data_IF_237956162655
#
_entry.id   IF_237956162655
#
_cell.length_a   1.000
_cell.length_b   1.000
_cell.length_c   1.000
_cell.angle_alpha   90.00
_cell.angle_beta   90.00
_cell.angle_gamma   90.00
#
_symmetry.space_group_name_H-M   'P 1'
#
loop_
_entity.id
_entity.type
_entity.pdbx_description
1 polymer ?
#
# COMPACT_ATOMS: atom_id res chain seq x y z
N UNK A 1 3.68 33.32 54.95
CA UNK A 1 3.09 32.32 53.86
C UNK A 1 3.47 31.07 53.16
N UNK A 2 3.36 30.22 53.84
CA UNK A 2 3.71 28.78 53.57
C UNK A 2 3.43 28.12 52.39
N UNK A 3 3.65 27.78 51.31
CA UNK A 3 3.36 26.83 50.37
C UNK A 3 4.38 25.61 50.29
N UNK A 4 3.88 24.51 50.72
CA UNK A 4 4.79 23.56 50.97
C UNK A 4 4.03 22.50 49.33
N UNK A 5 4.86 22.13 48.62
CA UNK A 5 3.91 20.98 47.25
C UNK A 5 5.04 19.87 47.32
N UNK A 6 4.68 18.74 47.32
CA UNK A 6 4.91 17.38 47.81
C UNK A 6 5.25 17.22 45.82
N UNK A 7 6.61 16.92 45.43
CA UNK A 7 7.18 16.44 44.26
C UNK A 7 6.97 14.87 44.85
N UNK A 8 6.35 13.42 44.36
CA UNK A 8 6.91 12.26 44.40
C UNK A 8 7.74 11.99 43.16
N UNK A 9 8.90 11.45 43.33
CA UNK A 9 9.75 11.13 42.90
C UNK A 9 9.24 10.30 41.82
N UNK A 10 9.09 10.01 40.74
CA UNK A 10 8.56 8.84 39.49
C UNK A 10 10.42 8.67 39.43
N UNK A 11 10.45 6.78 39.33
CA UNK A 11 12.01 6.62 38.95
C UNK A 11 12.28 6.31 37.43
N UNK A 12 13.44 6.65 37.07
CA UNK A 12 13.89 7.08 36.14
C UNK A 12 13.97 5.56 35.22
N UNK A 13 13.09 5.17 33.83
CA UNK A 13 13.68 4.17 33.07
C UNK A 13 14.88 4.35 32.61
N UNK A 14 16.09 3.29 32.80
CA UNK A 14 16.67 3.65 32.20
C UNK A 14 16.84 2.15 31.05
N UNK A 15 17.25 2.83 30.13
CA UNK A 15 17.33 2.11 28.78
C UNK A 15 16.96 0.56 29.00
N UNK A 16 16.07 -0.16 28.32
CA UNK A 16 15.31 -1.50 27.67
C UNK A 16 17.29 -2.52 27.43
N UNK A 17 17.36 -3.48 28.27
CA UNK A 17 18.33 -4.33 28.66
C UNK A 17 18.64 -5.43 26.94
N UNK A 18 19.58 -5.15 26.72
CA UNK A 18 19.59 -5.76 25.32
C UNK A 18 20.02 -7.40 25.40
N UNK A 19 18.85 -8.03 24.84
CA UNK A 19 18.71 -9.72 24.96
C UNK A 19 20.07 -9.95 23.93
N UNK A 20 20.73 -11.08 24.34
CA UNK A 20 21.83 -11.32 23.67
C UNK A 20 21.19 -11.94 22.49
N UNK A 21 21.43 -12.06 21.51
CA UNK A 21 21.17 -12.59 20.18
C UNK A 21 21.97 -14.10 20.39
N UNK A 22 21.28 -15.60 20.27
CA UNK A 22 21.70 -16.81 19.84
C UNK A 22 22.40 -16.96 18.37
N UNK A 23 23.86 -16.74 17.86
CA UNK A 23 23.74 -17.01 16.82
C UNK A 23 23.36 -18.48 16.23
N UNK A 24 23.14 -18.62 15.37
CA UNK A 24 22.35 -19.12 14.27
C UNK A 24 23.76 -19.84 13.39
N UNK A 25 24.16 -21.57 13.83
CA UNK A 25 25.45 -22.04 13.42
C UNK A 25 25.46 -21.98 11.95
N UNK A 26 24.38 -21.93 11.61
CA UNK A 26 23.81 -22.40 9.68
C UNK A 26 24.43 -21.05 8.91
N UNK A 27 24.80 -20.22 9.90
CA UNK A 27 24.88 -18.81 8.81
C UNK A 27 26.70 -18.44 9.30
N UNK A 28 27.30 -18.20 8.38
CA UNK A 28 28.96 -17.73 8.58
C UNK A 28 28.80 -16.71 8.73
N UNK A 29 27.88 -15.49 8.64
CA UNK A 29 27.98 -14.26 8.65
C UNK A 29 26.51 -13.68 8.83
N UNK A 30 26.60 -13.04 10.00
CA UNK A 30 24.97 -12.55 10.04
C UNK A 30 25.00 -10.64 10.12
N UNK A 31 24.54 -10.23 9.55
CA UNK A 31 24.39 -8.78 9.03
C UNK A 31 23.10 -8.37 9.55
N UNK A 32 23.41 -7.10 10.29
CA UNK A 32 22.21 -7.00 10.94
C UNK A 32 21.49 -5.66 9.66
N UNK A 33 20.28 -5.17 10.41
CA UNK A 33 19.76 -4.08 9.58
C UNK A 33 20.53 -2.62 9.76
N UNK A 34 20.82 -2.42 8.38
CA UNK A 34 21.67 -1.05 7.94
C UNK A 34 22.90 -1.21 8.32
N UNK A 35 23.43 -2.62 8.42
CA UNK A 35 24.82 -2.69 8.33
C UNK A 35 25.49 -3.13 6.71
N UNK A 36 26.60 -2.81 5.84
CA UNK A 36 26.75 -2.93 4.93
C UNK A 36 27.32 -4.20 5.07
N UNK A 37 26.67 -4.77 3.12
CA UNK A 37 27.32 -6.76 2.59
C UNK A 37 28.65 -6.72 2.54
N UNK A 38 29.48 -6.84 3.01
CA UNK A 38 30.58 -7.41 2.23
C UNK A 38 30.82 -7.84 1.22
N UNK A 39 31.40 -7.87 -0.01
CA UNK A 39 31.22 -8.66 -1.14
C UNK A 39 32.79 -9.59 -1.07
N UNK A 40 32.36 -11.37 -1.19
CA UNK A 40 33.67 -12.50 -1.46
C UNK A 40 34.33 -11.83 -2.20
N UNK A 41 35.94 -12.12 -1.77
CA UNK A 41 36.83 -11.63 -2.50
C UNK A 41 36.66 -12.53 -4.14
N UNK A 42 37.37 -12.01 -4.81
CA UNK A 42 37.52 -12.53 -6.51
C UNK A 42 38.15 -13.54 -6.46
N UNK A 43 38.15 -14.61 -6.37
CA UNK A 43 39.21 -15.56 -6.52
C UNK A 43 40.15 -15.19 -7.73
N UNK A 44 41.23 -16.04 -7.45
CA UNK A 44 42.18 -15.84 -8.05
C UNK A 44 42.15 -15.68 -9.77
N UNK A 45 41.46 -15.59 -10.02
CA UNK A 45 40.99 -15.41 -11.62
C UNK A 45 40.79 -14.26 -12.37
N UNK A 46 40.53 -13.18 -11.44
CA UNK A 46 40.33 -11.89 -12.10
C UNK A 46 38.27 -11.68 -12.24
N UNK A 47 37.63 -12.60 -12.08
CA UNK A 47 35.76 -12.32 -12.54
C UNK A 47 34.94 -11.81 -11.59
N UNK A 48 34.13 -11.04 -11.03
CA UNK A 48 33.48 -10.25 -10.60
C UNK A 48 32.62 -11.26 -9.57
N UNK A 49 32.38 -11.24 -8.59
CA UNK A 49 32.10 -12.61 -7.84
C UNK A 49 30.68 -12.40 -8.17
N UNK A 50 29.86 -13.80 -8.04
CA UNK A 50 28.61 -14.19 -8.49
C UNK A 50 28.67 -14.60 -6.58
N UNK A 51 26.96 -13.64 -6.84
CA UNK A 51 25.98 -13.98 -5.27
C UNK A 51 24.86 -14.51 -5.60
N UNK A 52 24.53 -15.50 -4.78
CA UNK A 52 22.67 -15.88 -5.30
C UNK A 52 22.13 -15.51 -4.35
N UNK A 53 21.06 -14.81 -3.86
CA UNK A 53 19.98 -14.09 -3.32
C UNK A 53 18.70 -15.08 -2.83
N UNK A 54 18.63 -15.58 -1.84
CA UNK A 54 17.79 -16.70 -1.57
C UNK A 54 16.70 -15.68 -0.31
N UNK A 55 15.67 -15.91 -0.65
CA UNK A 55 14.68 -15.43 0.63
C UNK A 55 13.18 -16.02 0.30
N UNK A 56 12.49 -15.58 1.47
CA UNK A 56 10.61 -15.97 1.34
C UNK A 56 10.66 -14.83 0.01
N UNK A 57 9.63 -15.25 -0.75
CA UNK A 57 9.27 -13.93 -2.01
C UNK A 57 7.73 -13.22 -1.43
N UNK A 58 7.96 -13.16 -0.02
CA UNK A 58 7.22 -11.47 0.90
C UNK A 58 8.07 -10.58 1.09
N UNK A 59 10.13 -11.20 1.17
CA UNK A 59 10.76 -10.02 1.12
C UNK A 59 11.87 -9.40 -0.35
N UNK A 60 10.75 -9.67 -1.14
CA UNK A 60 11.00 -9.69 -2.74
C UNK A 60 11.68 -8.42 -2.99
N UNK A 61 10.82 -7.05 -1.71
CA UNK A 61 11.42 -5.82 -2.24
C UNK A 61 12.84 -5.72 -1.52
N UNK A 62 13.34 -5.97 -0.39
CA UNK A 62 14.21 -6.06 0.45
C UNK A 62 15.95 -6.60 -0.22
N UNK A 63 14.96 -7.92 -1.02
CA UNK A 63 15.68 -8.98 -2.46
C UNK A 63 16.50 -7.81 -2.94
N UNK A 64 15.33 -6.97 -3.51
CA UNK A 64 15.83 -5.75 -4.86
C UNK A 64 17.36 -4.67 -3.95
N UNK A 65 16.61 -4.56 -2.62
CA UNK A 65 17.79 -3.51 -3.00
C UNK A 65 19.08 -4.10 -1.76
N UNK A 66 19.10 -5.30 -1.60
CA UNK A 66 20.25 -6.18 -1.44
C UNK A 66 21.19 -6.36 -2.75
N UNK A 67 19.72 -6.68 -3.87
CA UNK A 67 20.95 -6.88 -5.07
C UNK A 67 21.32 -5.56 -5.73
N UNK A 68 20.78 -4.27 -5.40
CA UNK A 68 21.10 -2.99 -6.05
C UNK A 68 22.96 -2.99 -4.99
N UNK A 69 22.62 -3.05 -3.91
CA UNK A 69 23.97 -3.30 -3.18
C UNK A 69 24.83 -3.81 -3.59
N UNK A 70 25.01 -5.10 -3.61
CA UNK A 70 25.53 -6.37 -4.08
C UNK A 70 25.89 -5.77 -5.76
N UNK A 71 24.98 -5.12 -6.37
CA UNK A 71 25.53 -4.76 -7.62
C UNK A 71 26.67 -3.51 -7.66
N UNK A 72 26.14 -2.18 -7.01
CA UNK A 72 27.01 -1.51 -6.99
C UNK A 72 28.34 -1.61 -6.47
N UNK A 73 28.67 -2.89 -5.77
CA UNK A 73 29.93 -2.90 -4.97
C UNK A 73 30.46 -4.15 -5.91
N UNK A 74 30.17 -4.58 -7.33
CA UNK A 74 30.64 -5.13 -8.39
C UNK A 74 30.33 -6.80 -8.40
N UNK A 75 29.58 -7.02 -7.91
CA UNK A 75 29.04 -8.78 -8.12
C UNK A 75 27.92 -8.55 -9.01
N UNK A 76 28.08 -10.10 -9.58
CA UNK A 76 26.61 -10.74 -10.32
C UNK A 76 25.54 -11.10 -9.67
N UNK A 77 24.59 -10.75 -9.57
CA UNK A 77 24.04 -11.19 -8.42
C UNK A 77 22.57 -12.04 -9.42
N UNK A 78 22.26 -13.15 -8.54
CA UNK A 78 21.13 -14.24 -9.19
C UNK A 78 20.06 -14.34 -7.71
N UNK A 79 19.06 -13.83 -8.05
CA UNK A 79 17.99 -13.97 -7.58
C UNK A 79 16.46 -14.93 -7.97
N UNK A 80 15.41 -15.28 -7.19
CA UNK A 80 14.36 -15.31 -7.98
C UNK A 80 13.52 -14.58 -7.88
N UNK A 81 12.92 -14.89 -9.35
CA UNK A 81 11.70 -13.19 -9.66
C UNK A 81 10.21 -13.76 -10.18
N UNK A 82 10.31 -15.35 -9.31
CA UNK A 82 8.70 -15.91 -10.15
C UNK A 82 7.93 -16.19 -8.95
N UNK A 83 6.94 -16.33 -8.32
CA UNK A 83 5.82 -16.54 -7.37
C UNK A 83 5.12 -17.55 -8.32
N UNK A 84 5.49 -18.65 -7.68
CA UNK A 84 4.30 -20.13 -7.77
C UNK A 84 2.76 -19.29 -7.45
N UNK A 85 1.59 -19.52 -8.02
CA UNK A 85 0.46 -19.49 -7.48
C UNK A 85 0.04 -20.39 -5.78
N UNK A 86 -0.76 -20.48 -4.69
CA UNK A 86 -1.19 -21.33 -3.78
C UNK A 86 -1.60 -22.80 -3.80
N UNK A 87 -2.27 -22.49 -5.10
CA UNK A 87 -3.18 -23.97 -5.59
C UNK A 87 -2.09 -25.01 -6.62
N UNK A 88 -0.90 -23.82 -6.77
CA UNK A 88 0.25 -24.65 -7.44
C UNK A 88 1.44 -24.76 -6.90
N UNK A 89 1.38 -25.21 -5.78
CA UNK A 89 2.49 -25.28 -4.66
C UNK A 89 3.40 -26.49 -5.07
N UNK A 90 2.49 -27.40 -4.76
CA UNK A 90 2.73 -29.35 -4.97
C UNK A 90 2.45 -29.29 -6.40
N UNK A 91 3.71 -28.62 -7.53
CA UNK A 91 2.99 -28.98 -8.81
C UNK A 91 4.77 -29.37 -9.82
N UNK A 92 4.32 -29.19 -10.67
CA UNK A 92 5.88 -29.77 -11.68
C UNK A 92 6.65 -28.38 -11.92
N UNK A 93 5.61 -26.87 -11.70
CA UNK A 93 6.10 -25.97 -11.72
C UNK A 93 7.12 -25.05 -11.06
N UNK A 94 6.63 -25.58 -9.66
CA UNK A 94 7.22 -25.18 -8.39
C UNK A 94 8.71 -26.11 -8.41
N UNK A 95 8.54 -27.02 -8.61
CA UNK A 95 9.80 -28.30 -8.79
C UNK A 95 11.00 -27.84 -9.56
N UNK A 96 10.18 -26.95 -11.09
CA UNK A 96 11.81 -26.67 -12.26
C UNK A 96 11.73 -25.71 -11.62
N UNK A 97 11.18 -24.56 -10.60
CA UNK A 97 12.09 -23.43 -10.33
C UNK A 97 12.92 -23.44 -9.28
N UNK A 98 12.51 -24.44 -8.59
CA UNK A 98 13.14 -24.80 -6.99
C UNK A 98 14.75 -25.34 -7.31
N UNK A 99 14.89 -26.35 -8.68
CA UNK A 99 15.60 -26.64 -9.17
C UNK A 99 16.45 -25.66 -9.70
N UNK A 100 15.95 -24.64 -10.75
CA UNK A 100 16.50 -23.49 -11.14
C UNK A 100 17.48 -22.88 -9.92
N UNK A 101 16.97 -22.53 -8.93
CA UNK A 101 17.41 -21.65 -8.44
C UNK A 101 18.56 -22.56 -7.21
N UNK A 102 18.41 -23.34 -7.40
CA UNK A 102 19.62 -24.72 -6.58
C UNK A 102 21.07 -24.93 -7.78
N UNK A 103 20.24 -24.63 -8.81
CA UNK A 103 21.53 -24.30 -10.01
C UNK A 103 22.24 -22.81 -9.91
N UNK A 104 21.49 -21.53 -9.64
CA UNK A 104 22.01 -20.25 -9.61
C UNK A 104 22.80 -20.74 -7.91
N UNK A 105 22.29 -21.53 -7.01
CA UNK A 105 23.25 -21.61 -5.97
C UNK A 105 24.81 -21.86 -6.25
N UNK A 106 24.59 -23.16 -7.06
CA UNK A 106 25.77 -24.13 -7.37
C UNK A 106 26.63 -22.89 -8.22
N UNK A 107 26.28 -22.47 -9.42
CA UNK A 107 26.76 -21.06 -9.86
C UNK A 107 27.61 -19.82 -9.21
N UNK A 108 26.98 -19.96 -8.09
CA UNK A 108 27.29 -18.81 -7.00
C UNK A 108 28.31 -19.09 -6.36
N UNK A 109 29.59 -17.74 -5.89
CA UNK A 109 30.50 -17.83 -5.10
C UNK A 109 30.01 -18.13 -3.86
N UNK A 110 29.44 -17.65 -3.63
CA UNK A 110 28.05 -17.50 -2.18
C UNK A 110 27.00 -16.99 -2.21
N UNK A 111 26.05 -17.64 -1.47
CA UNK A 111 24.25 -17.15 -0.84
C UNK A 111 24.43 -16.18 0.14
N UNK A 112 23.25 -15.48 0.15
CA UNK A 112 22.90 -13.79 0.67
C UNK A 112 21.19 -14.65 1.39
N UNK A 113 21.13 -14.69 2.58
CA UNK A 113 19.46 -14.66 3.14
C UNK A 113 19.24 -13.75 3.27
N UNK A 114 18.20 -13.19 2.63
CA UNK A 114 17.23 -12.17 3.06
C UNK A 114 16.09 -11.80 3.89
N UNK A 115 16.06 -11.56 4.96
CA UNK A 115 14.71 -11.69 5.94
C UNK A 115 14.85 -10.35 6.55
N UNK A 116 13.67 -9.90 6.98
CA UNK A 116 13.30 -8.96 8.20
C UNK A 116 14.35 -9.16 9.40
N UNK A 117 13.65 -8.32 10.59
CA UNK A 117 14.50 -8.38 11.52
C UNK A 117 13.80 -9.53 12.59
N UNK A 118 12.76 -10.32 12.17
CA UNK A 118 12.35 -11.91 12.93
C UNK A 118 13.10 -12.87 12.67
N UNK A 119 13.68 -12.68 11.31
CA UNK A 119 14.57 -14.04 10.96
C UNK A 119 13.71 -14.52 10.49
N UNK A 120 12.69 -14.88 9.62
CA UNK A 120 11.84 -15.93 9.14
C UNK A 120 12.19 -16.13 7.60
N UNK A 121 12.47 -17.34 7.76
CA UNK A 121 12.57 -17.72 5.94
C UNK A 121 11.66 -19.23 5.88
N UNK A 122 10.93 -18.88 4.56
CA UNK A 122 10.24 -20.36 4.77
C UNK A 122 10.88 -21.75 4.53
N UNK A 123 10.03 -22.69 4.00
CA UNK A 123 10.69 -23.90 3.45
C UNK A 123 11.51 -24.02 2.29
N UNK A 124 11.07 -23.18 1.35
CA UNK A 124 11.66 -23.23 0.07
C UNK A 124 13.34 -22.91 0.44
N UNK A 125 13.12 -21.52 1.22
CA UNK A 125 14.61 -20.88 1.58
C UNK A 125 15.52 -21.66 2.89
N UNK A 126 14.80 -22.65 3.24
CA UNK A 126 15.08 -23.78 3.96
C UNK A 126 16.08 -24.69 3.58
N UNK A 127 15.19 -25.39 2.00
CA UNK A 127 15.93 -25.93 1.13
C UNK A 127 16.94 -25.41 0.80
N UNK A 128 17.21 -24.30 0.09
CA UNK A 128 18.00 -23.65 -0.52
C UNK A 128 19.12 -23.18 0.57
N UNK A 129 19.11 -22.98 1.90
CA UNK A 129 20.36 -22.60 2.83
C UNK A 129 21.00 -24.29 2.97
N UNK A 130 19.72 -24.85 3.28
CA UNK A 130 20.93 -26.68 3.10
C UNK A 130 21.46 -27.21 1.86
N UNK A 131 20.92 -26.90 0.85
CA UNK A 131 21.36 -27.01 -0.63
C UNK A 131 22.80 -26.00 -0.76
N UNK A 132 22.89 -25.18 -0.03
CA UNK A 132 24.11 -24.05 0.02
C UNK A 132 25.01 -24.81 0.91
N UNK A 133 24.38 -25.09 2.23
CA UNK A 133 25.62 -25.53 3.15
C UNK A 133 26.58 -27.00 2.60
N UNK A 134 25.29 -27.76 2.07
CA UNK A 134 25.71 -29.11 1.52
C UNK A 134 27.01 -29.06 0.18
N UNK A 135 26.80 -27.97 -0.48
CA UNK A 135 27.57 -27.63 -1.70
C UNK A 135 29.05 -26.45 -1.17
N UNK A 136 28.96 -26.26 0.00
CA UNK A 136 30.43 -25.46 0.71
C UNK A 136 29.96 -24.16 0.48
N UNK A 137 29.05 -24.25 -0.36
CA UNK A 137 29.05 -22.65 -0.39
C UNK A 137 28.77 -21.28 0.82
N UNK A 138 29.98 -20.34 0.99
CA UNK A 138 29.29 -19.59 2.26
C UNK A 138 27.61 -19.38 2.20
N UNK A 139 27.43 -18.73 3.56
CA UNK A 139 25.77 -18.31 3.68
C UNK A 139 25.84 -17.33 4.60
N UNK A 140 25.14 -16.32 4.26
CA UNK A 140 25.20 -14.90 4.91
C UNK A 140 23.68 -14.91 5.55
N UNK A 141 23.48 -14.64 6.52
CA UNK A 141 21.88 -14.13 6.60
C UNK A 141 22.02 -12.50 6.88
N UNK A 142 21.31 -11.67 6.07
CA UNK A 142 21.32 -10.21 5.53
C UNK A 142 19.85 -10.11 6.26
N UNK A 143 19.90 -9.09 7.87
CA UNK A 143 18.36 -8.89 8.02
C UNK A 143 18.37 -6.81 7.15
N UNK A 144 16.95 -7.00 6.81
CA UNK A 144 16.64 -5.10 6.19
C UNK A 144 15.45 -5.22 7.06
N UNK A 145 15.46 -4.08 7.60
CA UNK A 145 14.13 -3.47 7.21
C UNK A 145 13.41 -2.88 6.76
N UNK A 146 12.30 -3.13 5.93
CA UNK A 146 11.63 -2.08 5.43
C UNK A 146 12.22 -0.39 5.69
N UNK A 147 13.23 0.02 5.16
CA UNK A 147 13.04 1.61 5.27
C UNK A 147 12.10 2.21 5.27
N UNK A 148 11.46 2.02 6.30
CA UNK A 148 10.36 3.21 6.30
C UNK A 148 10.51 4.77 6.58
N UNK A 149 12.05 5.18 6.71
CA UNK A 149 12.67 6.76 7.26
C UNK A 149 12.80 7.15 5.27
N UNK A 150 12.44 6.98 4.12
CA UNK A 150 12.39 7.61 3.50
C UNK A 150 11.04 8.20 3.09
N UNK A 151 9.81 7.45 3.92
CA UNK A 151 8.18 8.17 3.53
C UNK A 151 8.01 9.36 4.54
N UNK A 152 8.14 9.71 5.71
CA UNK A 152 8.75 11.22 5.55
C UNK A 152 9.31 12.04 5.28
N UNK A 153 10.39 11.91 4.27
CA UNK A 153 10.87 12.63 2.94
C UNK A 153 10.22 12.68 1.99
N UNK A 154 9.80 11.69 1.49
CA UNK A 154 8.95 11.74 0.42
C UNK A 154 7.60 12.64 0.25
N UNK A 155 7.05 12.35 1.76
CA UNK A 155 5.92 13.30 1.84
C UNK A 155 6.45 14.78 1.92
N UNK A 156 7.68 15.30 2.14
CA UNK A 156 8.60 16.11 2.63
C UNK A 156 8.81 16.42 0.87
N UNK A 157 9.20 15.87 0.09
CA UNK A 157 9.58 15.94 -1.59
C UNK A 157 8.11 16.37 -2.65
N UNK A 158 7.31 15.80 -1.95
CA UNK A 158 5.98 15.42 -2.72
C UNK A 158 5.43 16.82 -2.69
N UNK A 159 5.79 17.74 -4.10
CA UNK A 159 5.85 18.99 -4.57
C UNK A 159 3.94 19.09 -4.67
N UNK A 160 2.84 18.37 -4.71
CA UNK A 160 1.38 18.76 -4.11
C UNK A 160 1.35 18.96 -2.61
N UNK A 161 1.94 17.84 -1.71
CA UNK A 161 2.24 18.15 -0.38
C UNK A 161 2.61 19.48 0.03
N UNK A 162 3.44 20.24 -0.57
CA UNK A 162 4.74 21.51 -0.34
C UNK A 162 3.47 22.01 -1.16
N UNK A 163 2.69 22.34 -1.71
CA UNK A 163 2.10 23.66 -2.62
C UNK A 163 0.66 23.36 -1.33
N UNK A 164 0.08 22.64 -0.83
CA UNK A 164 -1.58 22.45 -0.44
C UNK A 164 -0.82 23.08 1.02
N UNK A 165 0.16 22.27 2.03
CA UNK A 165 0.27 22.13 3.17
C UNK A 165 -0.02 23.11 4.08
N UNK A 166 0.04 24.95 3.49
CA UNK A 166 -0.39 25.74 3.89
C UNK A 166 -1.25 26.29 4.31
N UNK A 167 -2.74 25.59 3.14
CA UNK A 167 -3.78 26.04 3.79
C UNK A 167 -4.26 25.26 4.69
N UNK A 168 -3.84 23.78 4.93
CA UNK A 168 -4.32 22.97 6.41
C UNK A 168 -4.26 23.25 7.41
N UNK A 169 -5.45 22.98 8.68
CA UNK A 169 -4.55 22.90 10.20
C UNK A 169 -3.57 22.23 10.36
N UNK A 170 -2.56 21.92 11.34
CA UNK A 170 -1.80 20.98 11.96
C UNK A 170 -2.44 20.01 11.95
N UNK A 171 -3.45 19.60 12.46
CA UNK A 171 -4.40 18.31 12.67
C UNK A 171 -4.90 17.74 11.82
N UNK A 172 -5.54 18.33 10.47
CA UNK A 172 -6.36 17.67 9.41
C UNK A 172 -4.54 17.42 8.08
N UNK A 173 -3.58 18.25 8.61
CA UNK A 173 -2.51 17.30 7.62
C UNK A 173 -1.67 16.38 8.47
N UNK A 174 -1.72 16.32 9.61
CA UNK A 174 -1.04 15.04 10.44
C UNK A 174 -2.39 13.83 10.13
N UNK A 175 -3.55 14.15 10.23
CA UNK A 175 -4.28 13.08 9.78
C UNK A 175 -4.30 12.91 8.11
N UNK A 176 -4.26 13.39 7.66
CA UNK A 176 -3.68 12.99 5.86
C UNK A 176 -2.50 12.21 5.47
N UNK A 177 -1.56 13.08 6.41
CA UNK A 177 -0.41 12.39 6.48
C UNK A 177 -0.27 10.39 6.72
N UNK A 178 -1.32 10.36 8.24
CA UNK A 178 -1.13 9.12 8.65
C UNK A 178 -2.05 8.14 7.62
N UNK A 179 -3.26 8.92 7.37
CA UNK A 179 -4.24 7.71 6.26
C UNK A 179 -3.36 7.27 5.35
N UNK A 180 -2.85 8.41 4.16
CA UNK A 180 -2.03 7.97 3.27
C UNK A 180 -0.81 7.43 3.95
N UNK A 181 -0.19 7.14 4.39
CA UNK A 181 1.17 6.41 5.03
C UNK A 181 0.35 5.06 5.35
N UNK A 182 -0.27 4.94 5.96
CA UNK A 182 -0.94 3.35 6.01
C UNK A 182 -1.58 2.62 4.81
N UNK A 183 -2.17 3.38 3.65
CA UNK A 183 -2.37 3.07 2.64
C UNK A 183 -1.44 3.20 1.92
N UNK A 184 -0.27 3.35 1.39
CA UNK A 184 0.95 3.23 1.06
C UNK A 184 1.58 2.14 1.23
N UNK A 185 2.16 2.07 2.81
CA UNK A 185 2.87 0.81 3.83
C UNK A 185 2.10 -0.69 4.02
N UNK A 186 0.43 -0.56 4.20
CA UNK A 186 -0.57 -1.15 3.69
C UNK A 186 -1.03 -1.69 2.67
N UNK A 187 -0.67 -1.75 1.97
CA UNK A 187 -1.05 -2.28 0.38
C UNK A 187 -0.02 -3.65 0.14
N UNK A 188 -0.96 -4.28 -0.23
CA UNK A 188 -0.51 -5.53 -0.17
C UNK A 188 -1.07 -6.39 -1.94
N UNK A 189 -0.64 -7.16 -2.70
CA UNK A 189 -1.25 -7.90 -3.78
C UNK A 189 -0.54 -6.15 -5.04
N UNK A 190 -1.77 -6.78 -6.18
CA UNK A 190 -1.66 -5.89 -7.10
C UNK A 190 -0.34 -6.17 -8.09
N UNK A 191 -0.16 -5.50 -9.42
CA UNK A 191 0.81 -5.40 -10.61
C UNK A 191 2.27 -4.57 -9.85
N UNK A 192 3.11 -4.58 -10.67
CA UNK A 192 4.25 -3.74 -9.96
C UNK A 192 4.54 -2.32 -10.05
N UNK A 193 3.02 -2.25 -11.19
CA UNK A 193 2.95 -0.75 -11.41
C UNK A 193 1.48 0.21 -9.94
N UNK A 194 0.94 -0.48 -8.96
CA UNK A 194 0.57 -0.35 -8.28
C UNK A 194 -0.93 -0.76 -8.37
N UNK A 195 -1.49 -1.21 -9.12
CA UNK A 195 -2.86 -1.37 -9.67
C UNK A 195 -3.12 -2.81 -9.21
N UNK A 196 -4.62 -2.92 -8.76
CA UNK A 196 -5.04 -4.17 -7.96
C UNK A 196 -4.52 -4.40 -6.65
N UNK A 197 -3.80 -3.69 -6.16
CA UNK A 197 -3.33 -3.48 -4.13
C UNK A 197 -4.63 -3.26 -3.74
N UNK A 198 -4.20 -3.52 -2.78
CA UNK A 198 -5.62 -3.47 -1.72
C UNK A 198 -5.14 -3.60 -0.04
N UNK A 199 -5.68 -2.69 1.17
CA UNK A 199 -5.34 -2.67 2.08
C UNK A 199 -6.33 -2.49 3.01
N UNK A 200 -6.14 -3.06 4.27
CA UNK A 200 -7.30 -2.85 5.31
C UNK A 200 -6.38 -1.56 6.06
N UNK A 201 -7.53 -0.92 6.51
CA UNK A 201 -7.29 0.49 6.97
C UNK A 201 -6.92 0.38 8.80
N UNK A 202 -5.59 0.42 9.47
CA UNK A 202 -5.50 -0.18 10.83
C UNK A 202 -6.53 0.38 12.01
N UNK A 203 -6.58 -0.66 12.66
CA UNK A 203 -7.78 -0.36 13.76
C UNK A 203 -7.58 1.18 14.51
N UNK A 204 -6.63 1.46 14.76
CA UNK A 204 -6.37 3.12 15.48
C UNK A 204 -6.44 3.82 14.64
N UNK A 205 -6.45 4.21 13.16
CA UNK A 205 -6.61 5.02 12.50
C UNK A 205 -8.02 5.16 11.96
N UNK A 206 -8.60 3.66 11.69
CA UNK A 206 -10.32 3.59 12.24
C UNK A 206 -10.86 4.14 13.06
N UNK A 207 -10.46 4.39 14.11
CA UNK A 207 -11.13 5.03 15.64
C UNK A 207 -10.67 6.39 15.29
N UNK A 208 -10.03 7.12 14.57
CA UNK A 208 -9.88 8.32 14.25
C UNK A 208 -10.47 9.16 13.45
N UNK A 209 -11.32 8.55 12.70
CA UNK A 209 -12.30 8.90 11.26
C UNK A 209 -13.74 9.24 12.35
N UNK A 210 -14.61 9.91 11.92
CA UNK A 210 -15.78 9.68 12.03
C UNK A 210 -16.85 8.55 12.10
N UNK A 211 -17.48 8.23 13.24
CA UNK A 211 -18.12 6.87 13.45
C UNK A 211 -18.97 6.71 12.40
N UNK A 212 -19.67 7.62 11.94
CA UNK A 212 -20.66 6.79 10.64
C UNK A 212 -19.49 6.06 9.29
N UNK A 213 -18.44 6.84 9.22
CA UNK A 213 -17.47 6.43 8.18
C UNK A 213 -16.53 4.82 8.49
N UNK A 214 -16.19 5.09 9.64
CA UNK A 214 -15.16 4.40 10.54
C UNK A 214 -16.28 2.98 10.69
N UNK A 215 -17.67 2.90 11.10
CA UNK A 215 -18.74 1.51 10.50
C UNK A 215 -18.66 1.48 9.16
N UNK A 216 -18.78 2.21 8.06
CA UNK A 216 -18.83 1.92 6.71
C UNK A 216 -17.65 1.47 6.26
N UNK A 217 -16.30 1.86 6.67
CA UNK A 217 -15.21 1.18 5.84
C UNK A 217 -14.59 0.12 7.27
N UNK A 218 -15.77 -0.48 7.86
CA UNK A 218 -14.76 -1.27 9.26
C UNK A 218 -14.27 -2.92 8.40
N UNK A 219 -13.50 -3.31 8.66
CA UNK A 219 -12.90 -4.38 7.52
C UNK A 219 -13.24 -4.16 6.06
N UNK A 220 -13.54 -3.70 5.27
CA UNK A 220 -13.44 -2.70 4.02
C UNK A 220 -11.91 -2.72 3.23
N UNK A 221 -12.04 -4.00 2.48
CA UNK A 221 -10.50 -3.67 1.56
C UNK A 221 -10.78 -2.30 0.75
N UNK A 222 -9.42 -1.53 1.12
CA UNK A 222 -9.76 -0.21 0.31
C UNK A 222 -8.62 -0.31 -1.17
N UNK A 223 -8.35 0.67 -1.92
CA UNK A 223 -7.27 0.12 -3.19
C UNK A 223 -6.56 1.49 -2.55
N UNK A 224 -4.95 1.59 -2.44
CA UNK A 224 -4.20 3.08 -2.54
C UNK A 224 -4.59 4.10 -3.16
N UNK A 225 -4.12 5.00 -2.58
CA UNK A 225 -4.32 5.81 -3.33
C UNK A 225 -3.76 6.22 -4.98
N UNK A 226 -4.69 6.57 -6.07
CA UNK A 226 -3.95 6.93 -7.48
C UNK A 226 -3.22 8.06 -7.16
N UNK A 227 -4.30 9.16 -6.89
CA UNK A 227 -3.84 11.00 -6.77
C UNK A 227 -2.90 11.55 -5.53
N UNK A 228 -2.38 12.69 -6.13
CA UNK A 228 -1.27 13.22 -5.05
C UNK A 228 -1.95 13.16 -3.78
N UNK A 229 -0.91 13.83 -2.89
CA UNK A 229 -1.47 13.76 -1.30
C UNK A 229 -2.66 15.24 -1.52
N UNK A 230 -3.48 14.86 -0.60
CA UNK A 230 -3.99 14.37 0.74
C UNK A 230 -5.23 12.90 0.02
N UNK A 231 -5.07 12.54 -1.09
CA UNK A 231 -5.96 11.84 -1.53
C UNK A 231 -5.55 10.27 -0.19
N UNK A 232 -6.11 9.23 -0.18
CA UNK A 232 -5.47 8.45 1.20
C UNK A 232 -6.08 6.99 0.39
N UNK A 233 -7.48 6.78 -0.28
CA UNK A 233 -7.93 5.73 -0.32
C UNK A 233 -8.52 5.72 -1.88
N UNK A 234 -8.96 4.57 -2.44
CA UNK A 234 -9.67 4.51 -3.38
C UNK A 234 -10.89 3.29 -3.28
N UNK A 235 -11.99 3.20 -3.05
CA UNK A 235 -12.87 2.02 -2.96
C UNK A 235 -14.46 2.37 -4.15
N UNK A 236 -14.78 0.93 -4.16
CA UNK A 236 -16.05 0.61 -4.81
C UNK A 236 -16.89 -0.03 -3.55
N UNK A 237 -16.72 0.20 -2.48
CA UNK A 237 -17.77 -0.35 -1.62
C UNK A 237 -19.08 0.32 -1.30
N UNK A 238 -20.11 -0.50 -1.58
CA UNK A 238 -21.42 0.24 -1.70
C UNK A 238 -21.74 0.99 -0.29
N UNK A 239 -21.13 1.72 0.35
CA UNK A 239 -21.47 2.83 1.33
C UNK A 239 -21.94 3.78 0.68
N UNK A 240 -23.35 4.04 1.43
CA UNK A 240 -24.13 5.40 0.74
C UNK A 240 -23.50 6.70 0.98
N UNK A 241 -22.42 7.24 0.39
CA UNK A 241 -22.05 8.20 0.03
C UNK A 241 -22.85 9.66 0.19
N UNK A 242 -24.31 10.04 -0.46
CA UNK A 242 -24.85 11.13 -0.34
C UNK A 242 -25.80 10.89 0.77
N UNK A 243 -26.08 10.21 1.56
CA UNK A 243 -26.46 9.84 2.31
C UNK A 243 -25.56 10.13 4.08
N UNK A 244 -24.30 9.59 4.07
CA UNK A 244 -23.14 10.28 4.38
C UNK A 244 -23.19 11.70 4.98
N UNK A 245 -22.83 11.73 3.65
CA UNK A 245 -22.13 13.25 3.97
C UNK A 245 -23.91 14.20 4.33
N UNK A 246 -24.55 14.00 3.71
CA UNK A 246 -25.94 14.98 4.06
C UNK A 246 -25.91 14.79 5.63
N UNK A 247 -25.83 13.60 6.48
CA UNK A 247 -26.41 13.31 7.10
C UNK A 247 -25.38 14.27 9.00
N UNK A 248 -23.79 13.93 7.83
CA UNK A 248 -22.75 14.14 8.63
C UNK A 248 -21.84 15.46 7.94
N UNK A 249 -22.26 16.58 8.03
CA UNK A 249 -21.78 17.52 7.06
C UNK A 249 -20.23 18.27 7.40
N UNK A 250 -20.19 18.40 8.66
CA UNK A 250 -19.42 18.88 9.30
C UNK A 250 -18.52 17.72 9.42
N UNK A 251 -18.14 16.17 9.38
CA UNK A 251 -17.41 15.57 9.35
C UNK A 251 -17.13 14.67 7.77
N UNK A 252 -17.85 15.14 6.69
CA UNK A 252 -17.54 14.88 5.49
C UNK A 252 -18.13 15.82 4.23
N UNK A 253 -17.51 15.67 3.57
CA UNK A 253 -18.00 17.11 2.51
C UNK A 253 -17.76 16.13 0.92
N UNK A 254 -18.18 16.38 -0.12
CA UNK A 254 -18.03 15.86 -1.37
C UNK A 254 -16.63 16.76 -1.98
N UNK A 255 -15.85 16.45 -2.61
CA UNK A 255 -14.53 17.17 -3.13
C UNK A 255 -15.13 18.31 -4.25
N UNK A 256 -15.43 19.41 -4.05
CA UNK A 256 -15.47 20.49 -5.06
C UNK A 256 -14.65 20.36 -5.79
N UNK A 257 -13.70 20.83 -5.51
CA UNK A 257 -12.58 21.00 -6.12
C UNK A 257 -12.13 19.81 -7.13
N UNK A 258 -11.84 18.69 -6.85
CA UNK A 258 -12.23 17.66 -8.09
C UNK A 258 -13.09 17.86 -9.26
N UNK A 259 -14.23 17.67 -8.43
CA UNK A 259 -15.63 17.84 -9.06
C UNK A 259 -15.46 19.00 -10.47
N UNK A 260 -14.97 20.48 -9.81
CA UNK A 260 -14.86 21.15 -11.12
C UNK A 260 -14.00 21.43 -11.46
N UNK A 261 -12.86 20.85 -11.40
CA UNK A 261 -11.60 20.42 -12.59
C UNK A 261 -11.94 19.69 -13.33
N UNK A 262 -12.45 18.52 -13.28
CA UNK A 262 -12.96 17.79 -13.81
C UNK A 262 -14.03 17.75 -14.52
N UNK A 263 -14.85 18.61 -15.15
CA UNK A 263 -16.20 18.59 -15.29
C UNK A 263 -17.10 17.81 -14.90
N UNK A 264 -16.91 17.50 -13.34
CA UNK A 264 -18.09 16.81 -12.71
C UNK A 264 -19.35 17.13 -12.71
N UNK A 265 -20.41 16.18 -12.43
CA UNK A 265 -21.68 16.56 -11.76
C UNK A 265 -21.68 17.07 -10.71
N UNK A 266 -22.66 18.50 -10.71
CA UNK A 266 -22.80 18.93 -9.02
C UNK A 266 -23.40 17.49 -8.52
N UNK A 267 -22.69 18.10 -7.07
CA UNK A 267 -23.32 16.87 -6.34
C UNK A 267 -24.75 16.70 -5.82
N UNK A 268 -25.55 17.43 -5.90
CA UNK A 268 -27.08 17.33 -5.54
C UNK A 268 -27.25 16.59 -7.10
N UNK A 269 -26.89 16.44 -7.84
CA UNK A 269 -27.78 15.78 -9.18
C UNK A 269 -27.32 14.11 -8.74
N UNK A 270 -25.70 14.25 -8.81
CA UNK A 270 -25.11 12.72 -7.86
C UNK A 270 -26.01 12.12 -7.07
N UNK A 271 -26.42 12.88 -6.11
CA UNK A 271 -27.12 12.41 -5.29
C UNK A 271 -28.72 12.62 -5.02
N UNK A 272 -29.25 12.42 -6.08
CA UNK A 272 -30.35 12.39 -7.22
C UNK A 272 -30.57 11.21 -7.87
N UNK A 273 -29.47 11.06 -8.55
CA UNK A 273 -29.25 9.77 -9.67
C UNK A 273 -29.24 8.80 -8.92
N UNK A 274 -28.37 8.72 -7.72
CA UNK A 274 -28.07 7.88 -6.66
C UNK A 274 -29.37 7.74 -6.51
N UNK A 275 -30.24 8.43 -5.70
CA UNK A 275 -31.57 7.80 -5.08
C UNK A 275 -32.70 7.20 -6.04
N UNK A 276 -32.68 8.12 -7.63
CA UNK A 276 -33.49 7.79 -8.43
C UNK A 276 -33.25 5.71 -8.70
N UNK A 277 -31.89 5.72 -8.66
CA UNK A 277 -31.29 3.99 -8.97
C UNK A 277 -31.80 3.42 -8.01
N UNK A 278 -31.54 3.93 -6.83
CA UNK A 278 -31.44 3.08 -5.09
C UNK A 278 -33.09 2.56 -5.27
N UNK A 279 -34.13 3.59 -5.61
CA UNK A 279 -35.69 3.62 -5.22
C UNK A 279 -36.52 2.97 -6.12
N UNK A 280 -35.61 2.64 -7.64
CA UNK A 280 -35.84 1.23 -8.05
C UNK A 280 -35.26 0.03 -8.28
N UNK A 281 -34.68 -0.34 -7.16
CA UNK A 281 -34.26 -1.54 -6.85
C UNK A 281 -32.37 -1.83 -7.48
N UNK A 282 -31.89 -1.22 -8.20
CA UNK A 282 -31.00 -0.88 -9.19
C UNK A 282 -29.68 -1.11 -8.38
N UNK A 283 -29.61 -1.23 -6.68
CA UNK A 283 -28.48 -1.32 -5.91
C UNK A 283 -27.46 -0.59 -6.42
N UNK A 284 -27.62 0.96 -6.76
CA UNK A 284 -26.02 1.73 -6.81
C UNK A 284 -25.09 1.84 -5.92
N UNK A 285 -23.82 2.11 -5.95
CA UNK A 285 -22.60 2.47 -5.54
C UNK A 285 -21.81 3.12 -6.68
N UNK A 286 -21.03 3.93 -5.41
CA UNK A 286 -20.21 4.98 -6.52
C UNK A 286 -19.03 4.59 -6.24
N UNK A 287 -17.85 4.76 -6.86
CA UNK A 287 -16.21 4.84 -6.81
C UNK A 287 -15.64 5.63 -6.73
N UNK A 288 -15.42 5.83 -5.68
CA UNK A 288 -15.27 7.13 -5.25
C UNK A 288 -13.18 7.46 -4.67
N UNK A 289 -12.42 8.17 -4.45
CA UNK A 289 -11.36 8.58 -3.97
C UNK A 289 -11.84 9.40 -2.81
N UNK A 290 -11.26 9.21 -1.92
CA UNK A 290 -11.13 9.71 -0.31
C UNK A 290 -9.75 10.59 0.10
N UNK A 291 -10.38 11.47 -0.21
CA UNK A 291 -9.19 13.15 0.39
C UNK A 291 -9.61 13.32 1.99
N UNK A 292 -8.49 14.05 2.54
CA UNK A 292 -8.82 14.88 3.70
C UNK A 292 -8.83 16.60 3.27
N UNK A 293 -9.85 17.04 3.51
CA UNK A 293 -9.79 18.95 3.43
C UNK A 293 -9.37 19.66 4.05
N UNK A 294 -8.63 20.89 3.79
CA UNK A 294 -7.74 21.50 4.58
C UNK A 294 -8.08 21.50 5.86
N UNK A 295 -9.76 21.96 6.22
CA UNK A 295 -10.02 21.84 7.53
C UNK A 295 -10.45 20.44 8.06
N UNK A 296 -9.94 19.37 7.26
CA UNK A 296 -9.81 18.00 8.31
C UNK A 296 -11.22 17.05 8.07
N UNK A 297 -11.96 17.29 7.47
CA UNK A 297 -13.44 16.77 7.04
C UNK A 297 -13.13 15.50 6.27
N UNK A 298 -13.46 14.93 5.86
CA UNK A 298 -12.95 13.67 4.66
C UNK A 298 -13.43 14.08 3.65
N UNK A 299 -13.43 14.18 2.53
CA UNK A 299 -13.96 15.19 1.22
C UNK A 299 -14.33 13.74 0.03
N UNK A 300 -15.15 13.35 -0.07
CA UNK A 300 -15.27 12.05 -1.28
C UNK A 300 -15.70 12.94 -2.77
N UNK A 301 -14.16 12.76 -3.38
CA UNK A 301 -14.08 12.99 -4.83
C UNK A 301 -15.11 11.15 -5.81
N UNK A 302 -16.23 11.66 -6.34
CA UNK A 302 -17.02 10.60 -6.94
C UNK A 302 -16.72 10.13 -8.68
N UNK A 303 -15.66 9.37 -8.87
CA UNK A 303 -15.29 9.04 -9.80
C UNK A 303 -16.18 8.26 -10.98
N UNK A 304 -17.08 7.45 -10.67
CA UNK A 304 -18.21 6.82 -11.41
C UNK A 304 -19.86 6.43 -10.52
N UNK A 305 -20.55 6.35 -10.81
CA UNK A 305 -21.78 5.69 -10.32
C UNK A 305 -21.92 4.21 -11.08
N UNK A 306 -22.49 3.19 -10.77
CA UNK A 306 -22.30 2.30 -10.71
C UNK A 306 -23.37 1.50 -10.47
N UNK A 307 -24.37 0.25 -11.21
CA UNK A 307 -25.34 -0.62 -10.59
C UNK A 307 -25.42 -1.82 -10.54
N UNK A 308 -25.68 -2.43 -9.23
CA UNK A 308 -25.35 -4.06 -9.58
C UNK A 308 -26.26 -5.08 -9.80
N UNK A 309 -27.02 -4.39 -10.63
CA UNK A 309 -28.28 -5.07 -11.50
C UNK A 309 -28.73 -4.17 -12.45
N UNK A 310 -29.20 -5.01 -13.46
CA UNK A 310 -29.67 -4.07 -14.90
C UNK A 310 -30.47 -2.83 -14.67
N UNK A 311 -30.43 -2.25 -15.27
CA UNK A 311 -31.11 -0.99 -15.43
C UNK A 311 -31.77 -0.73 -16.39
N UNK A 312 -33.05 -0.51 -16.72
CA UNK A 312 -34.09 -0.48 -17.58
C UNK A 312 -33.20 0.87 -18.42
N UNK A 313 -33.54 0.87 -19.81
CA UNK A 313 -33.34 1.65 -20.80
C UNK A 313 -33.94 3.06 -20.40
N UNK A 314 -35.25 3.11 -20.45
CA UNK A 314 -35.84 4.46 -19.35
C UNK A 314 -35.20 4.84 -18.22
N UNK A 315 -34.49 3.68 -17.59
CA UNK A 315 -34.13 4.57 -16.02
C UNK A 315 -33.05 5.37 -16.45
N UNK A 316 -31.62 4.53 -17.74
CA UNK A 316 -30.52 5.15 -17.74
C UNK A 316 -30.61 6.71 -18.48
N UNK A 317 -32.15 6.90 -19.41
CA UNK A 317 -31.87 8.35 -20.13
C UNK A 317 -32.77 8.85 -18.85
N UNK A 318 -33.10 8.67 -17.54
CA UNK A 318 -33.20 9.50 -16.60
C UNK A 318 -32.19 10.13 -15.89
N UNK A 319 -31.35 9.23 -15.68
CA UNK A 319 -30.27 9.38 -14.72
C UNK A 319 -29.05 10.18 -15.70
N UNK A 320 -29.19 9.97 -17.01
CA UNK A 320 -28.26 10.87 -17.96
C UNK A 320 -28.88 12.55 -17.84
N UNK A 321 -29.75 12.37 -18.05
CA UNK A 321 -31.03 13.71 -17.74
C UNK A 321 -30.47 14.44 -16.54
N UNK A 322 -30.57 14.08 -15.39
CA UNK A 322 -30.39 14.15 -14.11
C UNK A 322 -28.49 14.95 -13.81
N UNK A 323 -27.54 14.20 -14.01
CA UNK A 323 -26.33 14.56 -14.47
C UNK A 323 -26.28 15.29 -15.79
N UNK A 324 -26.33 15.35 -16.55
CA UNK A 324 -26.31 16.58 -17.21
C UNK A 324 -27.36 17.73 -17.18
N UNK A 325 -28.10 17.66 -16.81
CA UNK A 325 -28.53 19.19 -15.76
C UNK A 325 -27.77 19.74 -14.64
N UNK A 326 -26.97 18.78 -14.12
CA UNK A 326 -25.97 18.75 -13.21
C UNK A 326 -24.80 19.29 -13.79
N UNK A 327 -24.95 19.68 -14.48
CA UNK A 327 -23.77 20.06 -15.57
C UNK A 327 -22.35 19.64 -16.42
N UNK A 328 -22.73 17.81 -16.31
CA UNK A 328 -21.76 16.65 -16.86
C UNK A 328 -21.63 16.56 -18.55
N UNK A 329 -20.96 17.45 -19.15
CA UNK A 329 -21.39 17.00 -20.78
C UNK A 329 -21.87 15.38 -20.93
N UNK A 330 -22.63 15.59 -21.63
CA UNK A 330 -23.87 14.49 -22.15
C UNK A 330 -22.64 13.29 -22.60
N UNK A 331 -21.52 13.94 -23.55
CA UNK A 331 -20.66 12.66 -24.57
C UNK A 331 -20.02 12.18 -23.89
N UNK A 332 -19.65 12.98 -21.93
CA UNK A 332 -18.54 12.13 -21.29
C UNK A 332 -18.84 11.12 -20.19
N UNK A 333 -20.54 10.83 -20.63
CA UNK A 333 -20.92 10.27 -19.23
C UNK A 333 -20.91 8.66 -19.02
N UNK A 334 -20.94 8.35 -20.81
CA UNK A 334 -21.19 6.79 -20.42
C UNK A 334 -21.24 6.41 -22.09
N UNK A 335 -20.48 5.15 -22.47
CA UNK A 335 -20.81 4.54 -23.35
C UNK A 335 -22.34 3.97 -23.56
N UNK A 336 -23.41 3.89 -24.58
CA UNK A 336 -24.41 3.25 -25.09
C UNK A 336 -24.12 1.86 -24.29
N UNK A 337 -23.22 1.39 -23.91
CA UNK A 337 -23.20 0.01 -24.22
C UNK A 337 -22.88 -0.27 -22.43
N UNK A 338 -22.46 0.95 -22.00
CA UNK A 338 -21.96 0.98 -20.27
C UNK A 338 -23.14 1.07 -19.15
N UNK A 339 -22.86 0.25 -18.50
CA UNK A 339 -24.14 0.45 -17.48
C UNK A 339 -23.69 1.05 -16.10
N UNK A 340 -22.79 1.72 -16.19
CA UNK A 340 -22.01 2.86 -15.55
C UNK A 340 -21.89 4.44 -15.74
N UNK A 341 -21.57 5.43 -14.92
CA UNK A 341 -21.88 7.02 -15.65
C UNK A 341 -20.36 7.18 -14.94
N UNK A 342 -19.95 7.63 -15.95
CA UNK A 342 -18.28 8.58 -15.33
C UNK A 342 -18.74 10.06 -14.97
N UNK A 343 -18.34 10.51 -13.39
CA UNK A 343 -18.70 11.16 -13.10
C UNK A 343 -17.96 12.62 -13.08
N UNK A 344 -16.53 12.20 -13.29
CA UNK A 344 -15.37 12.90 -14.10
C UNK A 344 -14.71 12.61 -15.55
N UNK A 345 -14.03 13.80 -16.10
CA UNK A 345 -13.22 13.24 -16.97
C UNK A 345 -11.89 12.31 -16.58
N UNK A 346 -11.75 11.68 -17.28
CA UNK A 346 -10.45 11.28 -16.99
C UNK A 346 -9.53 11.63 -17.48
#
# INVERSE_FOLDING_TARGET
MNWQNNDAHSPASGPPAVIPRFRDERFDTEVGPGAPLAIPASGTGGGRPTVTICGSMRFFPLMIDVAAELTSKGAIVLMPYKVVPPGEQSGPAKAALDQLHRDKIDQSASVVVVTDPTGYYGDSTRGEIAHAIRTGKPVTLCQRTVDTSGIGQELAADEDRTILLPEFTPEAASKADALRIAAIEGAEGGYACGHDAVYLLPDELLAELPDPLAWALSGVELQPPEGPWPEWARTTHPVNWPYLIRTHPEEMTWNYAMLENNFGAAPAAIADAYQLLATNGARPYLEVCLWVDPDGRIAVEPLALNARTLVEVGLLDQVDDILVAGGRPRELLRDEEEAFWSLIAA
#
